data_IF_711414447185
#
_entry.id   IF_711414447185
#
_cell.length_a   1.000
_cell.length_b   1.000
_cell.length_c   1.000
_cell.angle_alpha   90.00
_cell.angle_beta   90.00
_cell.angle_gamma   90.00
#
_symmetry.space_group_name_H-M   'P 1'
#
loop_
_entity.id
_entity.type
_entity.pdbx_description
1 polymer ?
#
# COMPACT_ATOMS: atom_id res chain seq x y z
N UNK A 1 69.92 13.83 -44.55
CA UNK A 1 70.12 13.00 -43.16
C UNK A 1 68.69 13.83 -42.72
N UNK A 2 67.83 12.80 -42.55
CA UNK A 2 66.58 13.05 -41.76
C UNK A 2 65.78 14.34 -41.93
N UNK A 3 64.56 14.68 -41.03
CA UNK A 3 63.39 14.65 -41.46
C UNK A 3 62.11 14.96 -41.35
N UNK A 4 61.31 15.06 -42.04
CA UNK A 4 60.08 15.32 -40.96
C UNK A 4 58.92 14.77 -41.24
N UNK A 5 58.47 13.78 -40.98
CA UNK A 5 57.14 12.79 -40.68
C UNK A 5 55.82 13.50 -39.95
N UNK A 6 55.01 13.71 -40.80
CA UNK A 6 53.39 14.15 -39.77
C UNK A 6 52.93 14.20 -38.86
N UNK A 7 52.59 15.42 -38.66
CA UNK A 7 51.55 15.78 -37.58
C UNK A 7 50.17 15.98 -37.95
N UNK A 8 48.88 15.34 -38.06
CA UNK A 8 47.61 15.36 -38.57
C UNK A 8 46.76 13.99 -37.32
N UNK A 9 46.35 14.63 -36.79
CA UNK A 9 44.91 13.51 -36.19
C UNK A 9 45.82 12.96 -34.40
N UNK A 10 44.92 13.02 -33.65
CA UNK A 10 44.11 12.77 -33.09
C UNK A 10 43.37 13.22 -31.86
N UNK A 11 42.70 14.57 -31.41
CA UNK A 11 41.91 14.88 -30.30
C UNK A 11 41.10 14.12 -29.69
N UNK A 12 41.65 13.23 -28.54
CA UNK A 12 40.64 12.38 -28.50
C UNK A 12 39.58 13.34 -27.42
N UNK A 13 38.29 13.96 -27.57
CA UNK A 13 37.31 14.84 -27.11
C UNK A 13 36.65 13.39 -25.91
N UNK A 14 37.23 13.30 -25.11
CA UNK A 14 36.59 12.77 -23.94
C UNK A 14 35.52 13.38 -23.16
N UNK A 15 34.28 12.94 -23.86
CA UNK A 15 32.61 13.55 -23.58
C UNK A 15 32.00 12.60 -22.14
N UNK A 16 32.75 12.82 -21.32
CA UNK A 16 31.94 12.63 -19.86
C UNK A 16 30.86 13.08 -20.25
N UNK A 17 29.88 12.37 -20.93
CA UNK A 17 27.96 12.45 -20.43
C UNK A 17 27.76 11.89 -19.05
N UNK A 18 27.77 13.04 -18.24
CA UNK A 18 27.00 12.73 -16.66
C UNK A 18 25.64 11.87 -17.10
N UNK A 19 25.59 11.13 -16.85
CA UNK A 19 23.83 10.49 -16.86
C UNK A 19 23.31 10.26 -15.32
N UNK A 20 22.76 11.51 -15.27
CA UNK A 20 22.07 11.81 -13.54
C UNK A 20 21.37 10.49 -13.95
N UNK A 21 21.43 9.39 -12.41
CA UNK A 21 20.77 8.32 -12.52
C UNK A 21 19.61 8.95 -12.03
N UNK A 22 18.00 9.33 -12.64
CA UNK A 22 17.12 9.08 -12.07
C UNK A 22 16.53 8.23 -11.48
N UNK A 23 16.28 8.08 -10.20
CA UNK A 23 15.94 7.15 -9.25
C UNK A 23 14.14 6.82 -9.27
N UNK A 24 13.87 6.39 -10.11
CA UNK A 24 12.89 5.72 -10.69
C UNK A 24 12.49 5.24 -9.39
N UNK A 25 10.92 5.96 -9.08
CA UNK A 25 9.96 5.33 -8.23
C UNK A 25 9.80 3.74 -8.77
N UNK A 26 9.86 2.80 -7.15
CA UNK A 26 9.58 1.00 -8.13
C UNK A 26 9.38 0.59 -6.40
N UNK A 27 7.86 -0.48 -6.80
CA UNK A 27 7.51 -0.88 -5.84
C UNK A 27 7.50 -2.50 -6.15
N UNK A 28 7.58 -3.41 -5.42
CA UNK A 28 7.14 -4.68 -5.86
C UNK A 28 6.35 -5.33 -4.52
N UNK A 29 5.31 -5.91 -5.13
CA UNK A 29 4.44 -7.11 -3.91
C UNK A 29 4.77 -8.27 -4.25
N UNK A 30 4.86 -8.78 -3.06
CA UNK A 30 5.40 -10.87 -2.96
C UNK A 30 4.12 -11.46 -2.43
N UNK A 31 4.06 -12.25 -2.92
CA UNK A 31 3.18 -13.42 -2.22
C UNK A 31 3.90 -14.58 -1.97
N UNK A 32 3.42 -15.01 -0.09
CA UNK A 32 3.87 -16.04 0.29
C UNK A 32 2.34 -16.79 0.36
N UNK A 33 1.84 -17.82 -0.54
CA UNK A 33 0.96 -18.57 -0.08
C UNK A 33 1.10 -19.81 0.60
N UNK A 34 1.35 -19.78 2.43
CA UNK A 34 1.40 -20.89 2.95
C UNK A 34 -0.18 -22.01 3.55
N UNK A 35 -1.13 -21.48 2.67
CA UNK A 35 -2.33 -22.26 3.05
C UNK A 35 -2.30 -23.78 2.23
N UNK A 36 -1.25 -23.40 1.05
CA UNK A 36 -1.18 -25.05 0.08
C UNK A 36 -2.25 -24.93 -0.96
N UNK A 37 -3.17 -24.25 -0.98
CA UNK A 37 -4.06 -23.89 -1.86
C UNK A 37 -4.81 -22.05 -1.81
N UNK A 38 -6.03 -22.05 -3.10
CA UNK A 38 -6.18 -21.03 -3.26
C UNK A 38 -5.15 -20.15 -4.21
N UNK A 39 -5.09 -19.10 -4.31
CA UNK A 39 -4.52 -18.14 -5.38
C UNK A 39 -4.34 -16.37 -5.07
N UNK A 40 -3.69 -16.31 -4.57
CA UNK A 40 -3.34 -14.58 -4.47
C UNK A 40 -3.77 -13.60 -5.32
N UNK A 41 -4.33 -13.27 -5.07
CA UNK A 41 -4.77 -12.15 -6.49
C UNK A 41 -4.92 -10.57 -6.28
N UNK A 42 -3.40 -9.72 -6.81
CA UNK A 42 -3.27 -8.44 -6.89
C UNK A 42 -4.60 -7.66 -7.94
N UNK A 43 -4.83 -7.05 -7.53
CA UNK A 43 -5.53 -6.16 -8.57
C UNK A 43 -4.97 -4.77 -8.07
N UNK A 44 -4.69 -3.90 -9.29
CA UNK A 44 -4.66 -2.47 -9.38
C UNK A 44 -5.60 -1.46 -10.19
N UNK A 45 -6.04 -0.38 -10.17
CA UNK A 45 -6.55 0.21 -11.07
C UNK A 45 -8.44 -0.97 -11.69
N UNK A 46 -8.94 -1.11 -10.96
CA UNK A 46 -9.66 -2.50 -11.30
C UNK A 46 -9.09 -4.02 -12.33
N UNK A 47 -7.98 -3.92 -12.58
CA UNK A 47 -7.60 -4.93 -12.98
C UNK A 47 -6.82 -5.85 -12.08
N UNK A 48 -7.06 -7.11 -12.25
CA UNK A 48 -5.94 -8.23 -11.95
C UNK A 48 -4.62 -7.89 -12.61
N UNK A 49 -3.61 -7.75 -11.85
CA UNK A 49 -2.11 -7.77 -12.13
C UNK A 49 -1.16 -8.98 -12.10
N UNK A 50 -1.68 -9.59 -11.02
CA UNK A 50 -0.92 -11.06 -10.65
C UNK A 50 -1.83 -11.68 -10.10
N UNK A 51 -1.31 -13.19 -9.90
CA UNK A 51 -2.38 -14.43 -9.54
C UNK A 51 -1.30 -14.64 -8.48
N UNK A 52 0.17 -14.43 -8.36
CA UNK A 52 0.59 -15.28 -7.51
C UNK A 52 2.16 -14.90 -7.40
N UNK A 53 2.69 -13.78 -8.76
CA UNK A 53 3.90 -13.79 -9.15
C UNK A 53 4.32 -12.79 -8.41
N UNK A 54 5.80 -12.03 -8.15
CA UNK A 54 5.77 -11.00 -7.90
C UNK A 54 5.44 -9.87 -9.04
N UNK A 55 5.03 -8.83 -8.54
CA UNK A 55 4.08 -7.59 -9.58
C UNK A 55 5.15 -6.46 -8.89
N UNK A 56 6.16 -5.93 -9.77
CA UNK A 56 6.81 -4.75 -9.97
C UNK A 56 6.17 -3.65 -10.58
N UNK A 57 6.35 -2.28 -9.48
CA UNK A 57 5.62 -1.01 -10.93
C UNK A 57 6.77 -0.34 -10.71
N UNK A 58 6.93 0.43 -11.56
CA UNK A 58 7.83 1.44 -12.06
C UNK A 58 7.28 2.89 -11.51
N UNK A 59 6.60 3.17 -10.52
CA UNK A 59 5.91 4.19 -10.00
C UNK A 59 4.81 4.12 -8.91
N UNK A 60 4.57 4.72 -8.31
CA UNK A 60 3.53 4.57 -7.28
C UNK A 60 2.54 3.12 -7.59
N UNK A 61 2.12 2.66 -6.91
CA UNK A 61 0.64 2.15 -6.52
C UNK A 61 -0.17 2.60 -5.65
N UNK A 62 -1.25 3.34 -6.23
CA UNK A 62 -2.44 3.59 -5.43
C UNK A 62 -4.02 2.66 -5.51
N UNK A 63 -4.29 2.45 -4.39
CA UNK A 63 -5.60 1.50 -4.07
C UNK A 63 -5.34 0.56 -4.95
N UNK A 64 -4.50 -0.87 -4.51
CA UNK A 64 -4.44 -1.62 -4.69
C UNK A 64 -4.52 -2.51 -3.72
N UNK A 65 -4.96 -3.83 -4.14
CA UNK A 65 -6.25 -4.55 -2.90
C UNK A 65 -5.90 -6.25 -3.58
N UNK A 66 -5.31 -6.95 -2.53
CA UNK A 66 -4.78 -8.07 -2.47
C UNK A 66 -5.79 -9.12 -1.87
N UNK A 67 -6.03 -10.50 -2.00
CA UNK A 67 -6.47 -11.36 -0.93
C UNK A 67 -6.37 -12.61 -1.77
N UNK A 68 -6.60 -13.69 -1.18
CA UNK A 68 -6.51 -15.28 -1.22
C UNK A 68 -7.69 -15.80 -1.60
N UNK A 69 -7.89 -16.02 -2.95
CA UNK A 69 -8.77 -16.48 -4.30
C UNK A 69 -9.23 -17.81 -3.52
N UNK A 70 -10.44 -18.02 -2.45
CA UNK A 70 -10.18 -20.02 -2.51
C UNK A 70 -11.85 -20.29 -2.85
N UNK A 71 -12.39 -19.60 -4.03
CA UNK A 71 -13.25 -19.83 -4.77
C UNK A 71 -14.88 -19.18 -4.17
N UNK A 72 -14.92 -18.22 -3.45
CA UNK A 72 -15.86 -17.63 -2.33
C UNK A 72 -15.96 -16.25 -2.51
N UNK A 73 -14.51 -15.31 -3.00
CA UNK A 73 -13.77 -14.04 -3.01
C UNK A 73 -14.90 -13.65 -4.23
N UNK A 74 -15.30 -12.34 -3.82
CA UNK A 74 -15.59 -11.43 -4.89
C UNK A 74 -14.56 -10.77 -5.57
N UNK A 75 -14.81 -9.91 -7.24
CA UNK A 75 -13.31 -9.59 -8.01
C UNK A 75 -13.00 -8.46 -6.47
N UNK A 76 -13.55 -7.53 -5.90
CA UNK A 76 -12.89 -6.77 -4.78
C UNK A 76 -12.58 -7.11 -3.70
N UNK A 77 -12.63 -8.67 -3.43
CA UNK A 77 -11.99 -9.65 -2.44
C UNK A 77 -13.29 -9.55 -1.09
N UNK A 78 -14.79 -9.30 -1.66
CA UNK A 78 -16.00 -9.83 -1.02
C UNK A 78 -15.43 -11.03 -0.62
N UNK A 79 -16.40 -11.06 0.48
CA UNK A 79 -16.49 -12.07 1.61
C UNK A 79 -14.81 -12.73 2.02
N UNK A 80 -14.20 -12.16 1.79
CA UNK A 80 -12.31 -12.28 2.16
C UNK A 80 -11.90 -10.97 2.70
N UNK A 81 -10.53 -11.97 3.63
CA UNK A 81 -9.53 -11.09 4.09
C UNK A 81 -9.22 -9.98 2.84
N UNK A 82 -9.69 -8.73 3.15
CA UNK A 82 -9.24 -7.74 1.72
C UNK A 82 -7.36 -7.11 2.53
N UNK A 83 -6.32 -6.93 1.82
CA UNK A 83 -5.44 -6.38 1.81
C UNK A 83 -5.64 -5.03 0.97
N UNK A 84 -5.46 -3.54 1.76
CA UNK A 84 -5.46 -2.46 0.71
C UNK A 84 -4.15 -1.70 0.93
N UNK A 85 -3.64 -1.24 -0.48
CA UNK A 85 -2.25 -0.62 0.25
C UNK A 85 -2.15 0.45 -0.96
N UNK A 86 -1.28 1.68 -1.16
CA UNK A 86 -1.08 2.28 -1.59
C UNK A 86 0.51 2.53 -1.50
N UNK A 87 1.38 2.27 -2.29
CA UNK A 87 3.23 2.11 -2.09
C UNK A 87 3.52 3.35 -2.81
N UNK A 88 3.69 4.26 -2.28
CA UNK A 88 4.62 5.52 -2.93
C UNK A 88 5.47 6.17 -1.77
N UNK A 89 6.66 6.99 -3.12
CA UNK A 89 8.34 7.34 -1.93
C UNK A 89 7.47 8.46 -1.38
N UNK A 90 7.54 9.04 -0.18
CA UNK A 90 6.65 10.47 0.57
C UNK A 90 7.35 11.29 -0.20
N UNK A 91 6.11 12.11 -0.30
CA UNK A 91 6.49 13.70 -0.76
C UNK A 91 6.17 14.74 0.13
N UNK A 92 5.55 14.14 1.22
CA UNK A 92 5.77 14.93 2.96
C UNK A 92 5.10 14.21 3.65
N UNK A 93 5.83 14.43 5.28
CA UNK A 93 5.90 13.79 6.19
C UNK A 93 4.09 13.30 6.27
N UNK A 94 3.68 11.90 6.20
CA UNK A 94 2.85 11.30 6.57
C UNK A 94 1.90 10.64 5.22
N UNK A 95 2.46 10.71 4.32
CA UNK A 95 2.62 10.85 2.82
C UNK A 95 2.96 9.75 2.01
N UNK A 96 4.07 8.66 2.31
CA UNK A 96 4.64 7.95 2.08
C UNK A 96 3.48 6.39 2.18
N UNK A 97 3.69 5.21 1.62
CA UNK A 97 3.40 3.91 1.80
C UNK A 97 2.57 3.62 2.86
N UNK A 98 1.60 2.70 2.56
CA UNK A 98 0.36 2.65 3.67
C UNK A 98 -0.35 1.42 3.58
N UNK A 99 -0.54 0.40 4.36
CA UNK A 99 -0.95 -0.83 3.64
C UNK A 99 -1.90 -1.12 5.09
N UNK A 100 -3.22 -1.62 5.15
CA UNK A 100 -3.98 -2.10 6.11
C UNK A 100 -4.92 -3.56 5.90
N UNK A 101 -5.64 -4.07 6.45
CA UNK A 101 -6.43 -5.59 6.27
C UNK A 101 -7.78 -5.01 7.21
N UNK A 102 -8.47 -4.93 6.22
CA UNK A 102 -9.81 -4.96 5.87
C UNK A 102 -10.70 -5.89 6.41
N UNK A 103 -11.90 -5.85 6.93
CA UNK A 103 -13.29 -6.60 7.26
C UNK A 103 -14.02 -5.63 7.09
N UNK A 104 -14.51 -4.54 7.04
CA UNK A 104 -15.64 -4.19 7.01
C UNK A 104 -16.19 -4.70 5.79
N UNK A 105 -17.69 -5.11 5.96
CA UNK A 105 -18.62 -5.52 4.95
C UNK A 105 -18.59 -4.81 4.26
N UNK A 106 -18.82 -5.52 2.74
CA UNK A 106 -18.83 -6.89 2.42
C UNK A 106 -17.55 -7.81 2.52
N UNK A 107 -16.56 -7.51 3.24
CA UNK A 107 -15.05 -7.98 4.06
C UNK A 107 -15.61 -8.84 4.82
N UNK A 108 -14.98 -9.93 4.50
CA UNK A 108 -15.00 -10.74 5.91
C UNK A 108 -13.72 -12.30 5.91
N UNK A 109 -13.33 -12.17 7.20
CA UNK A 109 -12.12 -13.16 7.36
C UNK A 109 -12.67 -14.64 6.46
N UNK A 110 -11.80 -15.04 5.50
CA UNK A 110 -11.83 -16.29 5.27
C UNK A 110 -10.30 -17.57 4.90
N UNK A 111 -9.28 -16.88 5.50
CA UNK A 111 -7.75 -16.72 5.94
C UNK A 111 -7.11 -15.91 6.90
N UNK A 112 -6.17 -16.81 7.64
CA UNK A 112 -5.24 -15.83 8.29
C UNK A 112 -4.40 -15.22 6.96
N UNK A 113 -4.08 -13.64 7.11
CA UNK A 113 -3.38 -12.96 6.21
C UNK A 113 -2.86 -11.53 7.14
N UNK A 114 -1.47 -11.68 6.54
CA UNK A 114 -0.09 -10.67 7.12
C UNK A 114 0.26 -9.89 5.77
N UNK A 115 0.72 -8.52 6.57
CA UNK A 115 1.58 -8.04 5.53
C UNK A 115 3.06 -7.62 6.13
N UNK A 116 3.89 -7.68 5.32
CA UNK A 116 5.39 -7.01 5.92
C UNK A 116 5.91 -6.03 4.68
N UNK A 117 6.65 -4.86 5.11
CA UNK A 117 7.24 -4.35 4.54
C UNK A 117 9.16 -4.91 4.14
N UNK A 118 9.73 -4.73 3.19
CA UNK A 118 10.89 -4.58 2.64
C UNK A 118 11.28 -3.84 1.65
N UNK A 119 13.02 -3.82 1.87
CA UNK A 119 13.42 -2.56 1.12
C UNK A 119 13.27 -1.32 1.91
N UNK A 120 12.85 -1.47 2.96
CA UNK A 120 12.60 -0.18 3.81
C UNK A 120 11.68 -0.40 4.74
N UNK A 121 11.63 0.14 5.81
CA UNK A 121 10.82 -0.26 7.27
C UNK A 121 10.67 -1.45 7.14
N UNK A 122 11.43 -2.24 6.88
CA UNK A 122 11.91 -4.04 7.19
C UNK A 122 11.01 -4.28 8.54
N UNK A 123 9.93 -5.51 8.11
CA UNK A 123 9.19 -6.16 8.87
C UNK A 123 8.01 -5.40 9.52
N UNK A 124 7.85 -4.03 9.45
CA UNK A 124 6.95 -3.64 9.79
C UNK A 124 5.75 -4.05 9.03
N UNK A 125 4.49 -3.87 9.69
CA UNK A 125 3.14 -4.97 9.39
C UNK A 125 2.26 -5.17 10.20
N UNK A 126 1.47 -6.13 9.75
CA UNK A 126 0.40 -6.71 10.87
C UNK A 126 -0.32 -8.15 10.24
N UNK A 127 -0.66 -8.41 11.10
CA UNK A 127 -1.27 -10.00 11.23
C UNK A 127 -2.90 -9.87 11.77
N UNK A 128 -3.70 -10.41 10.72
CA UNK A 128 -5.07 -10.85 10.95
C UNK A 128 -5.31 -12.63 10.70
N UNK A 129 -5.02 -13.05 12.08
CA UNK A 129 -5.62 -14.48 12.34
C UNK A 129 -6.96 -14.99 12.39
N UNK A 130 -7.12 -14.19 12.75
CA UNK A 130 -9.16 -14.57 13.19
C UNK A 130 -10.23 -13.48 12.59
N UNK A 131 -11.93 -13.71 12.52
CA UNK A 131 -12.20 -12.50 12.32
C UNK A 131 -12.75 -11.47 13.53
N UNK A 132 -11.96 -11.16 14.95
CA UNK A 132 -12.05 -10.24 15.45
C UNK A 132 -10.51 -10.12 15.91
N UNK A 133 -9.71 -9.98 14.79
CA UNK A 133 -8.23 -9.44 15.06
C UNK A 133 -8.70 -7.92 15.19
N UNK A 134 -8.01 -7.12 16.08
CA UNK A 134 -8.11 -6.11 16.12
C UNK A 134 -7.12 -5.26 15.06
N UNK A 135 -6.31 -5.64 14.71
CA UNK A 135 -5.47 -4.92 13.62
C UNK A 135 -5.95 -5.29 12.49
N UNK A 136 -7.23 -5.17 12.41
CA UNK A 136 -7.64 -5.12 10.83
C UNK A 136 -8.93 -3.70 11.01
N UNK A 137 -9.31 -3.03 9.81
CA UNK A 137 -10.38 -2.25 9.96
C UNK A 137 -11.83 -3.22 10.26
N UNK A 138 -12.61 -2.66 10.99
CA UNK A 138 -14.16 -3.46 11.49
C UNK A 138 -15.07 -1.95 10.67
N UNK A 139 -14.69 -1.15 11.16
CA UNK A 139 -15.12 -0.14 11.05
C UNK A 139 -14.42 1.32 10.30
N UNK A 140 -14.89 2.13 9.35
CA UNK A 140 -14.48 2.84 8.63
C UNK A 140 -13.78 4.19 8.76
N UNK A 141 -13.71 4.01 10.47
CA UNK A 141 -12.85 5.02 11.38
C UNK A 141 -12.01 4.49 11.99
N UNK A 142 -11.35 3.39 11.63
CA UNK A 142 -10.79 2.16 12.97
C UNK A 142 -9.14 2.58 12.51
N UNK A 143 -8.88 4.37 11.67
CA UNK A 143 -7.86 4.28 11.10
C UNK A 143 -6.29 4.16 11.97
N UNK A 144 -6.66 3.78 13.30
CA UNK A 144 -5.29 3.29 13.94
C UNK A 144 -4.82 1.97 13.40
N UNK A 145 -5.09 1.60 12.76
CA UNK A 145 -4.69 -0.29 12.16
C UNK A 145 -3.93 -0.20 10.91
N UNK A 146 -4.20 1.05 10.38
CA UNK A 146 -3.05 1.35 9.18
C UNK A 146 -1.56 1.25 9.55
N UNK A 147 -0.36 0.99 8.55
CA UNK A 147 0.96 0.57 8.74
C UNK A 147 1.67 0.99 7.66
N UNK A 148 1.39 2.85 8.28
CA UNK A 148 2.59 3.62 7.11
C UNK A 148 3.91 3.56 7.17
N UNK A 149 4.62 3.48 6.32
CA UNK A 149 5.97 3.64 6.20
C UNK A 149 6.21 4.81 5.26
N UNK A 150 7.37 5.55 5.85
CA UNK A 150 8.08 7.02 5.13
C UNK A 150 9.41 6.63 4.82
N UNK A 151 9.74 5.54 4.16
CA UNK A 151 10.76 5.46 3.23
C UNK A 151 10.82 5.32 1.51
N UNK A 152 11.55 5.33 0.82
CA UNK A 152 11.49 5.34 -0.22
C UNK A 152 11.38 3.68 -1.05
N UNK A 153 11.09 3.41 -2.32
CA UNK A 153 10.64 2.29 -3.01
C UNK A 153 10.51 1.25 -1.72
N UNK A 154 10.09 1.07 -1.01
CA UNK A 154 9.38 0.30 -0.27
C UNK A 154 8.59 -0.83 -0.98
N UNK A 155 8.86 -2.06 -0.05
CA UNK A 155 8.01 -3.40 -1.26
C UNK A 155 7.43 -3.79 -0.26
N UNK A 156 5.93 -4.78 -0.40
CA UNK A 156 5.42 -5.47 0.42
C UNK A 156 5.65 -7.25 0.40
N UNK A 157 5.66 -7.69 1.35
CA UNK A 157 5.33 -9.24 1.53
C UNK A 157 4.01 -9.52 2.25
N UNK A 158 2.94 -9.87 0.94
CA UNK A 158 1.93 -10.21 1.65
C UNK A 158 1.80 -11.82 1.98
N UNK A 159 1.63 -12.39 3.21
CA UNK A 159 1.84 -13.88 3.57
C UNK A 159 0.45 -14.16 4.03
N UNK A 160 -0.54 -15.66 3.23
CA UNK A 160 -1.36 -16.35 3.65
C UNK A 160 -0.92 -17.65 4.74
N UNK A 161 -1.90 -17.65 5.41
CA UNK A 161 -1.74 -18.75 6.70
C UNK A 161 -0.58 -18.94 6.94
N UNK A 162 0.37 -17.84 7.41
CA UNK A 162 1.89 -17.46 7.86
C UNK A 162 1.72 -17.37 9.81
N UNK A 163 1.31 -18.70 10.29
CA UNK A 163 1.37 -19.16 11.75
C UNK A 163 1.58 -17.95 12.37
N UNK A 164 1.13 -17.70 12.95
CA UNK A 164 1.14 -16.28 13.86
C UNK A 164 1.97 -16.71 15.47
N UNK A 165 2.91 -18.01 15.17
CA UNK A 165 3.80 -18.23 16.21
C UNK A 165 4.93 -18.30 15.44
N UNK A 166 5.17 -17.20 14.38
CA UNK A 166 6.99 -16.93 13.65
C UNK A 166 6.69 -15.31 13.33
N UNK A 167 7.02 -14.66 14.48
CA UNK A 167 7.55 -13.91 14.54
C UNK A 167 9.10 -13.80 14.16
N UNK A 168 9.28 -12.79 13.09
CA UNK A 168 10.90 -12.38 12.91
C UNK A 168 11.41 -11.82 13.97
N UNK A 169 11.32 -12.03 14.81
CA UNK A 169 11.87 -11.73 15.98
C UNK A 169 13.45 -12.27 15.68
N UNK A 170 14.30 -11.70 15.14
CA UNK A 170 15.76 -11.80 14.99
C UNK A 170 16.66 -13.45 15.30
N UNK A 171 16.29 -13.72 14.55
CA UNK A 171 16.96 -15.60 14.70
C UNK A 171 18.37 -14.98 14.69
N UNK A 172 19.46 -14.23 15.07
CA UNK A 172 20.42 -14.72 14.64
C UNK A 172 21.16 -15.88 13.79
N UNK A 173 21.87 -15.74 12.81
CA UNK A 173 21.76 -16.62 12.14
C UNK A 173 23.68 -17.79 12.84
N UNK A 174 22.77 -19.01 13.36
CA UNK A 174 23.46 -20.10 13.58
C UNK A 174 23.80 -21.16 12.17
N UNK A 175 24.78 -20.84 11.50
CA UNK A 175 25.13 -21.67 10.83
C UNK A 175 25.24 -22.97 11.16
N UNK A 176 24.78 -24.37 10.34
CA UNK A 176 25.33 -25.58 10.50
C UNK A 176 24.82 -26.42 9.10
N UNK A 177 26.01 -26.60 8.73
CA UNK A 177 25.89 -27.50 7.29
C UNK A 177 25.09 -29.11 7.73
N UNK A 178 24.41 -29.32 7.06
CA UNK A 178 24.00 -30.74 6.12
C UNK A 178 24.20 -31.74 7.06
N UNK A 179 23.17 -32.50 6.71
CA UNK A 179 23.23 -33.76 5.68
C UNK A 179 22.36 -35.00 6.50
N UNK A 180 21.67 -35.57 5.83
CA UNK A 180 21.63 -36.77 5.26
C UNK A 180 19.69 -37.37 4.96
N UNK A 181 19.28 -38.24 3.61
CA UNK A 181 19.25 -39.11 2.82
C UNK A 181 17.86 -39.61 2.98
N UNK A 182 17.08 -39.80 2.02
CA UNK A 182 15.79 -40.08 1.81
C UNK A 182 15.34 -41.51 2.57
N UNK A 183 13.89 -41.83 2.36
CA UNK A 183 13.57 -42.96 1.91
C UNK A 183 12.09 -42.63 1.59
N UNK A 184 11.10 -42.62 0.98
CA UNK A 184 9.52 -43.69 0.49
C UNK A 184 8.45 -44.16 1.28
N UNK A 185 7.38 -43.83 0.56
CA UNK A 185 5.91 -44.29 0.44
C UNK A 185 4.75 -44.13 1.58
N UNK A 186 3.50 -43.50 0.70
CA UNK A 186 2.20 -44.26 0.66
C UNK A 186 1.46 -44.41 2.40
N UNK A 187 0.11 -44.09 2.47
CA UNK A 187 -0.80 -44.07 2.06
C UNK A 187 -1.93 -43.02 2.69
N UNK A 188 -3.48 -43.64 1.51
CA UNK A 188 -4.44 -42.56 1.86
C UNK A 188 -5.44 -43.68 1.56
N UNK A 189 -6.72 -43.51 2.09
CA UNK A 189 -7.67 -42.41 2.99
C UNK A 189 -8.41 -43.29 3.10
N UNK A 190 -9.56 -42.18 4.52
CA UNK A 190 -10.82 -42.85 4.83
C UNK A 190 -11.46 -41.72 5.87
N UNK A 191 -12.26 -40.65 5.06
CA UNK A 191 -13.71 -40.30 5.38
C UNK A 191 -14.75 -40.95 6.46
N UNK A 192 -14.98 -39.77 7.11
CA UNK A 192 -16.52 -39.56 7.91
C UNK A 192 -17.09 -38.44 8.37
N UNK A 193 -17.23 -37.34 8.08
CA UNK A 193 -18.25 -36.87 8.57
C UNK A 193 -19.24 -37.36 9.50
N UNK A 194 -20.82 -36.69 10.32
CA UNK A 194 -21.84 -35.44 10.25
C UNK A 194 -21.76 -35.28 11.60
N UNK A 195 -22.38 -33.82 11.24
CA UNK A 195 -23.36 -33.48 12.16
C UNK A 195 -23.26 -32.31 13.25
N UNK A 196 -23.70 -31.13 13.12
CA UNK A 196 -24.85 -30.24 13.60
C UNK A 196 -24.87 -29.88 15.18
N UNK A 197 -25.18 -28.74 15.77
CA UNK A 197 -25.70 -28.58 16.63
C UNK A 197 -25.68 -26.94 16.74
N UNK A 198 -27.07 -26.35 16.36
CA UNK A 198 -27.75 -25.48 16.57
C UNK A 198 -28.04 -24.84 18.06
N UNK A 199 -27.22 -23.36 18.23
CA UNK A 199 -28.30 -22.69 19.72
C UNK A 199 -28.28 -21.36 19.67
N UNK A 200 -29.10 -20.76 19.39
CA UNK A 200 -29.31 -19.34 19.63
C UNK A 200 -29.60 -19.08 20.84
N UNK A 201 -29.06 -17.39 20.89
CA UNK A 201 -29.49 -16.59 22.07
C UNK A 201 -28.97 -15.11 22.34
N UNK A 202 -30.45 -14.71 22.81
CA UNK A 202 -30.28 -13.42 21.98
C UNK A 202 -30.06 -12.29 23.80
N UNK A 203 -29.83 -11.37 23.48
CA UNK A 203 -29.90 -10.03 24.66
C UNK A 203 -29.08 -9.02 23.94
N UNK A 204 -29.82 -7.66 24.03
CA UNK A 204 -29.77 -6.44 24.98
C UNK A 204 -29.22 -6.11 25.89
N UNK A 205 -28.81 -4.40 25.54
CA UNK A 205 -28.32 -3.50 26.97
C UNK A 205 -27.50 -2.70 26.07
N UNK A 206 -27.98 -1.65 25.79
CA UNK A 206 -28.02 -0.39 26.81
C UNK A 206 -26.92 0.29 27.33
N UNK A 207 -26.11 1.21 27.06
CA UNK A 207 -26.07 2.61 27.71
C UNK A 207 -25.23 3.52 27.15
N UNK A 208 -25.99 4.77 27.64
CA UNK A 208 -24.66 6.45 27.63
C UNK A 208 -23.88 6.46 26.86
N UNK A 209 -23.68 7.76 25.97
CA UNK A 209 -23.91 9.01 26.34
C UNK A 209 -22.79 9.33 27.02
N UNK A 210 -21.52 10.09 26.75
CA UNK A 210 -20.69 10.84 27.33
C UNK A 210 -20.48 11.78 26.72
N UNK A 211 -20.58 13.18 26.87
CA UNK A 211 -19.72 14.78 26.46
C UNK A 211 -18.75 14.79 27.09
N UNK A 212 -17.59 15.23 26.42
CA UNK A 212 -16.80 15.66 26.94
C UNK A 212 -15.93 16.75 25.60
N UNK A 213 -16.41 18.49 26.29
CA UNK A 213 -15.82 19.16 25.80
C UNK A 213 -14.57 19.27 26.14
N UNK A 214 -13.53 20.83 26.05
CA UNK A 214 -12.52 21.33 26.41
C UNK A 214 -11.10 20.77 25.59
N UNK A 215 -9.99 21.67 25.54
CA UNK A 215 -9.92 23.21 25.19
C UNK A 215 -9.13 23.33 24.65
N UNK A 216 -9.56 24.63 23.45
CA UNK A 216 -8.33 25.03 22.75
C UNK A 216 -7.09 26.06 24.03
N UNK A 217 -5.94 25.73 23.49
CA UNK A 217 -4.87 26.49 23.85
C UNK A 217 -4.14 27.07 22.87
N UNK A 218 -4.25 28.34 22.50
CA UNK A 218 -3.71 29.45 21.84
C UNK A 218 -2.08 29.96 23.04
N UNK A 219 -0.67 29.64 22.19
CA UNK A 219 0.30 29.73 22.35
C UNK A 219 1.29 30.80 21.24
N UNK A 220 0.58 32.01 21.25
CA UNK A 220 1.51 32.91 20.81
C UNK A 220 2.78 33.26 21.50
N UNK A 221 3.78 32.98 20.81
CA UNK A 221 4.90 33.92 21.19
C UNK A 221 6.08 34.57 19.95
N UNK A 222 5.90 35.32 20.62
CA UNK A 222 6.49 36.99 19.37
C UNK A 222 8.05 36.98 19.55
N UNK A 223 8.62 36.56 18.74
CA UNK A 223 10.12 37.29 19.34
C UNK A 223 10.65 37.90 17.41
N UNK A 224 11.23 38.97 18.53
CA UNK A 224 12.27 40.35 18.14
C UNK A 224 12.74 40.25 16.46
N UNK A 225 12.81 41.15 15.89
CA UNK A 225 13.28 41.46 14.89
C UNK A 225 14.78 42.11 14.61
N UNK A 226 15.98 40.94 13.96
CA UNK A 226 17.57 41.39 13.58
C UNK A 226 17.63 40.98 12.59
N UNK A 227 18.41 41.20 11.59
CA UNK A 227 19.71 41.82 10.56
C UNK A 227 19.35 41.92 9.54
N UNK A 228 19.83 43.06 8.80
CA UNK A 228 20.36 43.42 7.73
C UNK A 228 21.06 41.97 6.44
N UNK A 229 20.75 41.41 6.03
CA UNK A 229 20.97 41.13 4.72
C UNK A 229 21.00 41.40 3.69
N UNK A 230 21.95 41.59 3.05
CA UNK A 230 22.56 42.41 1.56
C UNK A 230 22.02 41.38 0.59
N UNK A 231 20.78 41.83 0.14
CA UNK A 231 19.87 40.63 -0.63
C UNK A 231 20.65 40.56 -2.33
N UNK A 232 20.97 39.88 -2.58
CA UNK A 232 21.54 38.91 -3.42
C UNK A 232 20.10 38.68 -4.86
N UNK A 233 20.52 39.67 -5.60
CA UNK A 233 19.69 39.54 -6.41
C UNK A 233 19.18 38.70 -7.71
N UNK A 234 20.25 37.49 -7.65
CA UNK A 234 19.98 36.47 -8.26
C UNK A 234 19.40 35.09 -7.45
N UNK A 235 18.89 35.24 -6.40
CA UNK A 235 17.96 34.40 -5.39
C UNK A 235 16.80 34.70 -5.60
N UNK A 236 16.35 36.02 -5.50
CA UNK A 236 15.54 36.16 -5.77
C UNK A 236 14.52 35.80 -7.28
N UNK A 237 15.02 36.21 -7.99
CA UNK A 237 14.58 35.35 -9.66
C UNK A 237 14.18 34.05 -9.14
N UNK A 238 15.45 33.11 -8.66
CA UNK A 238 14.97 31.88 -8.22
C UNK A 238 13.40 31.34 -7.73
N UNK A 239 13.90 31.58 -6.50
CA UNK A 239 12.55 31.83 -5.84
C UNK A 239 11.41 32.15 -6.34
N UNK A 240 11.03 33.10 -6.54
CA UNK A 240 9.83 33.44 -7.61
C UNK A 240 9.53 32.70 -8.84
N UNK A 241 10.18 32.26 -9.43
CA UNK A 241 10.12 31.22 -10.68
C UNK A 241 9.75 29.82 -9.52
N UNK A 242 10.09 29.41 -8.18
CA UNK A 242 9.98 28.23 -7.78
C UNK A 242 8.77 28.04 -6.82
N UNK A 243 7.91 29.21 -6.91
CA UNK A 243 6.65 29.64 -6.46
C UNK A 243 5.75 29.81 -7.24
N UNK A 244 6.08 30.61 -8.23
CA UNK A 244 5.01 30.61 -9.88
C UNK A 244 4.96 28.89 -10.42
N UNK A 245 5.38 28.14 -10.10
CA UNK A 245 5.83 26.65 -10.40
C UNK A 245 4.81 25.93 -9.63
N UNK A 246 4.59 26.18 -7.85
CA UNK A 246 4.01 25.66 -6.86
C UNK A 246 2.53 26.42 -7.22
N UNK A 247 2.27 27.64 -7.20
CA UNK A 247 1.08 27.84 -8.19
C UNK A 247 0.60 27.60 -8.79
N UNK A 248 1.52 27.23 -9.76
CA UNK A 248 0.75 26.43 -10.84
C UNK A 248 0.60 25.25 -11.11
N UNK A 249 0.82 24.11 -10.17
CA UNK A 249 1.00 22.36 -9.97
C UNK A 249 -0.83 22.83 -8.71
N UNK A 250 -0.75 23.95 -8.50
CA UNK A 250 -1.93 23.75 -7.48
C UNK A 250 -3.20 24.00 -7.81
N UNK A 251 -2.83 24.96 -9.12
CA UNK A 251 -4.11 24.97 -10.29
C UNK A 251 -4.50 24.04 -10.62
N UNK A 252 -3.54 23.26 -11.57
CA UNK A 252 -3.63 22.04 -11.80
C UNK A 252 -4.60 21.17 -11.52
N UNK A 253 -4.08 20.90 -10.49
CA UNK A 253 -4.70 19.45 -9.30
C UNK A 253 -6.60 20.65 -8.76
N UNK A 254 -6.53 21.31 -8.54
CA UNK A 254 -7.77 21.81 -8.24
C UNK A 254 -8.76 21.90 -9.69
N UNK A 255 -7.96 21.97 -10.91
CA UNK A 255 -8.57 21.51 -11.84
C UNK A 255 -9.16 20.07 -12.02
N UNK A 256 -8.29 19.47 -11.99
CA UNK A 256 -8.64 17.94 -11.67
C UNK A 256 -9.44 17.25 -11.34
N UNK A 257 -9.47 17.98 -9.61
CA UNK A 257 -10.56 17.57 -8.66
C UNK A 257 -11.84 17.95 -9.20
N UNK A 258 -11.89 19.13 -9.79
CA UNK A 258 -13.29 19.33 -10.09
C UNK A 258 -13.99 18.70 -11.37
N UNK A 259 -12.99 18.53 -12.57
CA UNK A 259 -13.65 17.69 -13.65
C UNK A 259 -13.50 16.15 -12.82
N UNK A 260 -12.89 15.25 -11.97
CA UNK A 260 -13.54 13.91 -11.05
C UNK A 260 -14.70 14.29 -10.41
N UNK A 261 -14.90 15.48 -9.84
CA UNK A 261 -15.98 15.68 -8.65
C UNK A 261 -17.77 15.63 -9.53
N UNK A 262 -17.44 16.48 -11.50
CA UNK A 262 -18.29 16.52 -12.48
C UNK A 262 -18.62 14.91 -12.66
N UNK A 263 -17.46 14.07 -12.95
CA UNK A 263 -17.37 12.88 -13.60
C UNK A 263 -18.35 11.96 -12.94
N UNK A 264 -17.97 11.99 -11.28
CA UNK A 264 -18.53 11.30 -10.34
C UNK A 264 -20.20 11.79 -10.22
N UNK A 265 -20.52 13.06 -10.07
CA UNK A 265 -21.65 13.48 -10.31
C UNK A 265 -22.39 12.80 -11.47
N UNK A 266 -21.91 12.53 -12.74
CA UNK A 266 -22.81 12.11 -13.77
C UNK A 266 -22.70 11.09 -13.66
N UNK A 267 -22.11 9.98 -13.08
CA UNK A 267 -22.42 8.47 -12.92
C UNK A 267 -23.53 8.16 -11.94
N UNK A 268 -23.61 9.05 -10.70
CA UNK A 268 -24.60 9.09 -9.38
C UNK A 268 -26.04 9.44 -10.77
N UNK A 269 -25.89 10.26 -11.15
CA UNK A 269 -26.92 10.51 -11.90
C UNK A 269 -27.46 9.65 -12.84
N UNK A 270 -26.91 9.04 -13.57
CA UNK A 270 -26.96 7.73 -14.40
C UNK A 270 -27.51 6.80 -13.51
N UNK A 271 -27.19 6.46 -12.18
CA UNK A 271 -27.16 5.42 -11.75
C UNK A 271 -28.73 5.59 -11.15
N UNK A 272 -28.83 6.71 -10.58
CA UNK A 272 -30.45 7.32 -10.37
C UNK A 272 -31.43 7.19 -11.59
N UNK A 273 -31.28 7.47 -12.34
CA UNK A 273 -32.27 7.09 -13.75
C UNK A 273 -32.41 6.02 -13.75
N UNK A 274 -31.26 5.32 -13.66
CA UNK A 274 -31.46 3.42 -14.40
C UNK A 274 -32.14 2.84 -12.68
N UNK A 275 -32.35 3.15 -11.60
CA UNK A 275 -32.89 2.85 -10.38
C UNK A 275 -34.60 3.39 -11.01
N UNK A 276 -34.34 4.68 -11.26
CA UNK A 276 -36.12 4.99 -11.76
C UNK A 276 -37.01 4.03 -12.26
N UNK A 277 -36.03 3.71 -13.45
CA UNK A 277 -36.66 2.81 -14.61
C UNK A 277 -37.13 1.24 -14.07
N UNK A 278 -36.08 0.81 -13.81
CA UNK A 278 -36.62 -0.51 -12.97
C UNK A 278 -37.90 -0.15 -12.00
N UNK A 279 -37.94 0.52 -10.91
CA UNK A 279 -38.69 0.89 -10.37
C UNK A 279 -40.58 1.12 -11.43
N UNK A 280 -40.67 1.50 -12.53
CA UNK A 280 -41.52 1.45 -13.11
C UNK A 280 -41.76 0.57 -13.78
N UNK A 281 -40.93 -0.64 -14.08
CA UNK A 281 -41.28 -1.52 -14.70
C UNK A 281 -41.53 -3.18 -13.67
N UNK A 282 -42.39 -3.18 -12.44
CA UNK A 282 -42.80 -3.47 -11.97
C UNK A 282 -44.09 -2.56 -11.13
#
# INVERSE_FOLDING_TARGET
MAPTLVKVFLGLALALSATSAVSAESHTVKFDNQCGKGTPTLIIGGKVVSTGDPFTSNGAISGGIAYLQTGGCGFNGEDCTLMEMTLGNPTCPGCGSSTDISLITPHAFNVESSFSYYGGCDGQGTTCDSESCDTAFHQPNDNQVQVQCEEDNVNLLITFCGSSGSSPASSSVATSQAAATATSSHVAPSSSSPAATTEASAASSSVASSSVASSSVVSSTASAPSASATVNRQTCKAKRAAKAARDSLDELTARSDREARELYGLHERRHRATARAHRRSH
#
